data_IF_771037614534
#
_entry.id   IF_771037614534
#
_cell.length_a   1.000
_cell.length_b   1.000
_cell.length_c   1.000
_cell.angle_alpha   90.00
_cell.angle_beta   90.00
_cell.angle_gamma   90.00
#
_symmetry.space_group_name_H-M   'P 1'
#
loop_
_entity.id
_entity.type
_entity.pdbx_description
1 polymer ?
#
# COMPACT_ATOMS: atom_id res chain seq x y z
N UNK A 1 39.17 76.14 15.25
CA UNK A 1 37.53 75.82 14.87
C UNK A 1 38.15 74.22 14.20
N UNK A 2 37.53 73.36 15.49
CA UNK A 2 37.23 72.07 15.08
C UNK A 2 37.42 71.13 14.12
N UNK A 3 38.20 70.14 14.70
CA UNK A 3 37.37 68.67 15.28
C UNK A 3 38.28 67.48 15.52
N UNK A 4 37.52 67.01 16.96
CA UNK A 4 37.75 65.53 17.39
C UNK A 4 37.75 64.11 16.75
N UNK A 5 38.29 63.51 17.00
CA UNK A 5 38.11 62.26 16.57
C UNK A 5 37.11 61.52 17.31
N UNK A 6 35.82 60.50 16.90
CA UNK A 6 35.90 59.41 18.02
C UNK A 6 35.31 58.05 16.65
N UNK A 7 35.81 57.26 17.71
CA UNK A 7 35.23 55.66 17.17
C UNK A 7 34.11 55.26 17.76
N UNK A 8 33.60 54.56 17.02
CA UNK A 8 32.88 53.06 17.44
C UNK A 8 32.03 52.30 16.55
N UNK A 9 32.24 51.49 15.96
CA UNK A 9 31.76 49.89 15.45
C UNK A 9 29.95 50.25 15.95
N UNK A 10 29.59 48.89 15.44
CA UNK A 10 29.28 47.81 13.94
C UNK A 10 28.32 47.75 13.13
N UNK A 11 28.42 46.94 12.12
CA UNK A 11 27.00 45.89 11.49
C UNK A 11 27.83 44.52 11.30
N UNK A 12 27.93 43.60 11.76
CA UNK A 12 27.63 42.27 11.52
C UNK A 12 26.60 41.91 10.89
N UNK A 13 26.93 41.91 9.46
CA UNK A 13 26.26 41.22 8.66
C UNK A 13 26.44 39.93 8.58
N UNK A 14 24.70 39.47 9.82
CA UNK A 14 23.97 38.52 9.91
C UNK A 14 23.86 37.67 8.13
N UNK A 15 24.97 36.50 7.89
CA UNK A 15 24.65 35.46 6.94
C UNK A 15 23.13 35.18 6.90
N UNK A 16 22.31 35.72 6.51
CA UNK A 16 20.89 34.87 6.04
C UNK A 16 20.53 33.66 5.63
N UNK A 17 20.93 32.39 6.18
CA UNK A 17 21.23 31.34 5.91
C UNK A 17 19.75 31.27 5.46
N UNK A 18 19.42 30.91 3.95
CA UNK A 18 18.40 30.02 3.22
C UNK A 18 18.03 28.91 4.00
N UNK A 19 16.71 29.45 4.90
CA UNK A 19 16.14 28.47 5.82
C UNK A 19 15.58 27.26 4.48
N UNK A 20 16.25 26.22 4.49
CA UNK A 20 15.80 25.29 3.32
C UNK A 20 14.47 24.47 4.18
N UNK A 21 13.46 24.61 3.37
CA UNK A 21 12.42 24.09 2.86
C UNK A 21 12.38 22.77 3.05
N UNK A 22 12.54 21.83 3.82
CA UNK A 22 12.62 20.77 3.55
C UNK A 22 10.89 20.05 3.17
N UNK A 23 10.37 19.73 1.52
CA UNK A 23 9.31 19.09 1.55
C UNK A 23 9.27 17.71 1.58
N UNK A 24 8.79 17.21 3.17
CA UNK A 24 8.68 16.17 3.00
C UNK A 24 7.06 15.50 2.02
N UNK A 25 7.56 15.06 0.54
CA UNK A 25 6.37 14.01 -0.04
C UNK A 25 5.94 12.89 0.88
N UNK A 26 4.44 13.50 1.24
CA UNK A 26 3.60 12.14 1.73
C UNK A 26 3.63 11.39 0.35
N UNK A 27 4.32 10.13 1.25
CA UNK A 27 3.56 9.09 0.17
C UNK A 27 1.89 8.88 0.04
N UNK A 28 1.41 9.02 -1.28
CA UNK A 28 0.00 8.41 -1.34
C UNK A 28 -0.09 7.26 -0.81
N UNK A 29 -1.17 6.85 -0.08
CA UNK A 29 -1.57 5.42 0.07
C UNK A 29 -2.18 4.77 -1.30
N UNK A 30 -1.58 3.65 -1.44
CA UNK A 30 -1.62 2.35 -2.59
C UNK A 30 -2.98 2.52 -2.43
N UNK A 31 -4.26 2.07 -3.67
CA UNK A 31 -5.27 1.72 -3.98
C UNK A 31 -5.45 0.46 -3.79
N UNK A 32 -6.88 0.21 -2.92
CA UNK A 32 -6.95 -0.67 -2.42
C UNK A 32 -7.38 -1.66 -3.75
N UNK A 33 -7.12 -2.72 -4.19
CA UNK A 33 -8.08 -3.73 -5.25
C UNK A 33 -8.72 -4.40 -4.93
N UNK A 34 -9.93 -4.14 -5.02
CA UNK A 34 -11.13 -5.54 -4.08
C UNK A 34 -12.18 -6.08 -5.66
N UNK A 35 -12.39 -6.96 -5.72
CA UNK A 35 -13.53 -7.23 -6.25
C UNK A 35 -13.28 -7.67 -7.71
N UNK A 36 -11.88 -7.69 -7.93
CA UNK A 36 -11.44 -7.72 -9.48
C UNK A 36 -11.49 -9.43 -9.62
N UNK A 37 -11.73 -9.74 -11.04
CA UNK A 37 -11.32 -11.43 -11.76
C UNK A 37 -10.49 -11.98 -12.41
N UNK A 38 -9.84 -12.72 -11.94
CA UNK A 38 -8.42 -13.12 -12.75
C UNK A 38 -7.76 -14.25 -12.20
N UNK A 39 -6.66 -14.42 -12.64
CA UNK A 39 -5.89 -15.56 -12.43
C UNK A 39 -4.83 -14.88 -11.72
N UNK A 40 -3.89 -16.27 -10.97
CA UNK A 40 -2.80 -15.80 -10.55
C UNK A 40 -1.32 -15.78 -11.84
N UNK A 41 -0.88 -14.40 -11.53
CA UNK A 41 0.22 -13.59 -12.47
C UNK A 41 1.11 -15.06 -12.79
N UNK A 42 1.48 -15.17 -13.56
CA UNK A 42 2.51 -16.07 -13.91
C UNK A 42 4.14 -15.49 -13.29
N UNK A 43 4.75 -16.33 -12.27
CA UNK A 43 5.84 -16.03 -11.72
C UNK A 43 5.53 -15.19 -10.69
N UNK A 44 3.98 -15.04 -10.22
CA UNK A 44 3.81 -14.19 -9.10
C UNK A 44 4.05 -15.36 -7.80
N UNK A 45 3.96 -14.97 -6.49
CA UNK A 45 4.06 -16.46 -5.32
C UNK A 45 3.04 -16.81 -5.44
N UNK A 46 2.74 -18.66 -5.39
CA UNK A 46 1.28 -19.27 -5.33
C UNK A 46 0.63 -18.82 -4.03
N UNK A 47 -0.56 -19.04 -3.54
CA UNK A 47 -1.66 -19.12 -2.32
C UNK A 47 -0.47 -20.02 -1.80
N UNK A 48 -0.69 -19.30 -0.61
CA UNK A 48 0.19 -20.24 0.63
C UNK A 48 -1.15 -21.24 1.36
N UNK A 49 -2.04 -21.02 1.56
CA UNK A 49 -3.02 -21.91 1.98
C UNK A 49 -4.34 -21.61 0.97
N UNK A 50 -5.12 -22.89 0.69
CA UNK A 50 -5.89 -23.16 -0.74
C UNK A 50 -7.09 -24.13 0.59
N UNK A 51 -8.08 -23.58 0.70
CA UNK A 51 -9.07 -23.58 1.56
C UNK A 51 -10.41 -24.28 0.22
N UNK A 52 -10.43 -25.67 0.35
CA UNK A 52 -11.82 -25.76 -0.30
C UNK A 52 -12.48 -26.48 0.55
N UNK A 53 -13.84 -25.32 0.88
CA UNK A 53 -15.10 -25.76 0.97
C UNK A 53 -16.22 -24.58 0.33
N UNK A 54 -17.52 -24.99 0.75
CA UNK A 54 -18.73 -24.02 0.07
C UNK A 54 -18.60 -22.63 0.61
N UNK A 55 -18.79 -23.07 2.27
CA UNK A 55 -18.95 -22.29 3.02
C UNK A 55 -17.18 -20.94 3.11
N UNK A 56 -15.81 -21.81 2.86
CA UNK A 56 -15.08 -20.58 3.06
C UNK A 56 -15.40 -20.08 1.77
N UNK A 57 -15.35 -20.28 0.55
CA UNK A 57 -15.35 -19.66 -0.52
C UNK A 57 -16.47 -18.67 -1.25
N UNK A 58 -16.65 -17.81 0.09
CA UNK A 58 -17.42 -16.67 -0.20
C UNK A 58 -16.37 -15.64 0.30
N UNK A 59 -16.34 -14.23 0.12
CA UNK A 59 -16.01 -13.16 0.36
C UNK A 59 -15.59 -12.75 1.85
N UNK A 60 -16.82 -12.65 2.48
CA UNK A 60 -16.66 -12.33 3.87
C UNK A 60 -16.20 -13.52 4.62
N UNK A 61 -16.26 -14.98 4.92
CA UNK A 61 -15.47 -16.18 5.61
C UNK A 61 -13.84 -15.93 4.76
N UNK A 62 -13.69 -15.98 3.59
CA UNK A 62 -12.11 -15.97 3.48
C UNK A 62 -11.89 -14.49 3.79
N UNK A 63 -12.00 -13.39 3.71
CA UNK A 63 -11.20 -12.37 4.51
C UNK A 63 -11.29 -12.64 5.84
N UNK A 64 -12.12 -13.34 6.62
CA UNK A 64 -11.63 -13.85 8.03
C UNK A 64 -10.72 -14.94 8.10
N UNK A 65 -10.56 -15.59 6.97
CA UNK A 65 -9.58 -16.80 7.81
C UNK A 65 -8.26 -15.69 7.01
N UNK A 66 -8.59 -14.86 6.15
CA UNK A 66 -7.31 -13.98 5.30
C UNK A 66 -6.98 -13.40 6.61
N UNK A 67 -7.56 -13.04 7.75
CA UNK A 67 -7.44 -11.39 8.56
C UNK A 67 -6.62 -12.52 9.81
N UNK A 68 -7.19 -14.02 9.94
CA UNK A 68 -6.41 -14.83 11.14
C UNK A 68 -4.89 -15.34 10.63
N UNK A 69 -4.67 -15.75 9.00
CA UNK A 69 -3.71 -16.01 8.75
C UNK A 69 -2.92 -14.69 8.21
N UNK A 70 -3.04 -13.59 8.44
CA UNK A 70 -2.14 -12.26 8.06
C UNK A 70 -2.04 -12.43 6.89
N UNK A 71 -3.11 -12.69 5.51
CA UNK A 71 -2.49 -12.53 4.60
C UNK A 71 -2.77 -10.84 3.76
N UNK A 72 -1.71 -11.03 2.61
CA UNK A 72 -1.98 -9.45 2.07
C UNK A 72 -3.23 -9.46 0.97
N UNK A 73 -3.45 -10.52 0.59
CA UNK A 73 -5.16 -10.75 -0.76
C UNK A 73 -5.21 -12.16 0.07
N UNK A 74 -6.89 -11.72 -0.71
CA UNK A 74 -6.90 -13.45 -0.85
C UNK A 74 -8.22 -12.95 -2.56
N UNK A 75 -8.19 -14.77 -2.49
CA UNK A 75 -9.13 -14.85 -4.04
C UNK A 75 -10.23 -15.94 -3.36
N UNK A 76 -11.57 -15.73 -3.89
CA UNK A 76 -12.46 -16.82 -3.95
C UNK A 76 -13.19 -16.70 -5.28
N UNK A 77 -13.02 -18.23 -5.60
CA UNK A 77 -13.84 -18.71 -6.70
C UNK A 77 -13.96 -20.58 -6.55
N UNK A 78 -14.79 -21.04 -7.33
CA UNK A 78 -15.22 -22.61 -7.67
C UNK A 78 -14.97 -23.34 -6.30
N UNK A 79 -15.57 -22.93 -5.42
CA UNK A 79 -15.58 -23.47 -4.02
C UNK A 79 -14.74 -23.52 -2.94
N UNK A 80 -13.36 -22.99 -3.52
CA UNK A 80 -11.69 -22.54 -2.57
C UNK A 80 -12.00 -21.07 -2.46
N UNK A 81 -11.38 -21.17 -1.25
CA UNK A 81 -11.06 -20.10 -1.04
C UNK A 81 -9.23 -20.09 -0.64
N UNK A 82 -7.91 -19.23 -1.36
CA UNK A 82 -7.00 -18.68 -1.73
C UNK A 82 -6.55 -17.91 -0.85
N UNK A 83 -5.52 -18.07 -0.36
CA UNK A 83 -5.29 -17.04 0.70
C UNK A 83 -3.32 -16.88 0.52
N UNK A 84 -2.76 -15.44 0.00
CA UNK A 84 -1.75 -15.07 -0.49
C UNK A 84 -1.13 -14.05 0.71
N UNK A 85 0.17 -14.24 1.03
CA UNK A 85 1.22 -13.10 1.28
C UNK A 85 1.17 -11.99 0.43
N UNK A 86 1.57 -11.77 -1.04
CA UNK A 86 1.09 -10.32 -1.32
C UNK A 86 -0.26 -9.54 -1.48
N UNK A 87 0.28 -8.34 -2.41
CA UNK A 87 -1.30 -7.74 -2.16
C UNK A 87 -1.68 -7.91 -3.77
N UNK A 88 -2.92 -7.93 -4.11
CA UNK A 88 -3.66 -8.72 -5.41
C UNK A 88 -2.86 -7.51 -6.60
N UNK A 89 -2.28 -6.74 -6.35
CA UNK A 89 -1.74 -5.89 -7.42
C UNK A 89 -0.24 -6.44 -8.04
N UNK A 90 0.04 -7.47 -6.98
CA UNK A 90 1.44 -8.30 -7.58
C UNK A 90 1.07 -10.18 -7.97
N UNK A 91 -0.55 -10.21 -7.27
CA UNK A 91 -0.44 -11.35 -7.68
C UNK A 91 -1.71 -11.84 -8.88
N UNK A 92 -2.30 -10.33 -8.80
CA UNK A 92 -3.49 -10.54 -9.82
C UNK A 92 -2.77 -10.88 -11.68
N UNK A 93 -3.22 -11.45 -12.53
CA UNK A 93 -3.75 -11.24 -14.08
C UNK A 93 -5.11 -10.68 -14.46
N UNK A 94 -5.65 -9.84 -14.03
CA UNK A 94 -6.94 -9.82 -14.39
C UNK A 94 -7.44 -9.83 -15.46
N UNK A 95 -8.54 -10.88 -15.32
CA UNK A 95 -9.43 -11.50 -17.08
C UNK A 95 -10.83 -12.24 -16.22
N UNK A 96 -11.53 -11.24 -17.08
CA UNK A 96 -13.28 -10.89 -16.42
C UNK A 96 -13.82 -12.71 -16.88
N UNK A 97 -13.20 -13.60 -17.26
CA UNK A 97 -13.87 -14.98 -17.38
C UNK A 97 -13.06 -15.93 -16.42
N UNK A 98 -12.18 -15.43 -15.38
CA UNK A 98 -11.99 -16.03 -14.42
C UNK A 98 -13.30 -16.50 -13.44
N UNK A 99 -13.12 -17.93 -12.71
CA UNK A 99 -14.07 -18.10 -11.96
C UNK A 99 -13.54 -17.34 -10.49
N UNK A 100 -12.70 -17.26 -10.27
CA UNK A 100 -12.05 -16.57 -9.01
C UNK A 100 -12.16 -14.77 -9.04
N UNK A 101 -12.24 -14.26 -7.96
CA UNK A 101 -12.15 -12.97 -7.95
C UNK A 101 -11.37 -12.62 -6.64
N UNK A 102 -10.69 -11.66 -6.71
CA UNK A 102 -9.27 -11.05 -5.93
C UNK A 102 -10.06 -9.96 -4.76
N UNK A 103 -9.51 -9.97 -4.07
CA UNK A 103 -9.49 -9.10 -2.87
C UNK A 103 -8.20 -9.05 -1.99
N UNK A 104 -7.39 -7.29 -1.88
CA UNK A 104 -6.83 -6.69 -0.70
C UNK A 104 -7.37 -7.48 0.56
N UNK A 105 -6.83 -7.67 1.20
CA UNK A 105 -6.81 -7.62 2.97
C UNK A 105 -7.66 -6.47 3.42
N UNK A 106 -7.75 -5.17 2.97
CA UNK A 106 -8.38 -4.03 3.74
C UNK A 106 -9.74 -4.05 2.68
N UNK A 107 -10.00 -4.53 1.51
CA UNK A 107 -11.15 -4.69 1.12
C UNK A 107 -12.73 -4.91 2.20
N UNK A 108 -13.66 -4.36 1.93
CA UNK A 108 -14.56 -4.27 2.24
C UNK A 108 -15.67 -5.57 1.59
N UNK A 109 -16.06 -6.53 2.19
CA UNK A 109 -16.41 -7.33 1.16
C UNK A 109 -18.02 -8.14 2.24
#
# INVERSE_FOLDING_TARGET
>A
MVSASSYLVPIASCLLAPSAIISLAIAAPTALTCGVKGWDKAGSTPAFLAIVNATSASPAPCKALCTENKCGSFAVGNGTCLLYVADVATQLNPQNASTYTYYDAGCTV
#
